data_IF_405134103017
#
_entry.id   IF_405134103017
#
_cell.length_a   1.000
_cell.length_b   1.000
_cell.length_c   1.000
_cell.angle_alpha   90.00
_cell.angle_beta   90.00
_cell.angle_gamma   90.00
#
_symmetry.space_group_name_H-M   'P 1'
#
loop_
_entity.id
_entity.type
_entity.pdbx_description
1 polymer ?
#
# COMPACT_ATOMS: atom_id res chain seq x y z
N UNK A 1 6.25 5.10 -7.24
CA UNK A 1 5.18 5.74 -6.31
C UNK A 1 5.88 6.23 -5.14
N UNK A 2 5.44 7.12 -4.58
CA UNK A 2 5.68 7.95 -3.36
C UNK A 2 4.63 7.57 -2.43
N UNK A 3 5.70 6.98 -1.03
CA UNK A 3 4.66 6.47 0.16
C UNK A 3 4.91 8.09 1.12
N UNK A 4 4.07 8.80 1.61
CA UNK A 4 3.86 9.41 2.72
C UNK A 4 4.79 9.24 3.41
N UNK A 5 5.65 10.21 4.23
CA UNK A 5 6.32 10.03 5.45
C UNK A 5 5.67 9.94 6.78
N UNK A 6 5.89 9.11 7.63
CA UNK A 6 5.73 9.93 9.21
C UNK A 6 4.63 8.49 9.36
N UNK A 7 4.76 7.40 8.87
CA UNK A 7 4.32 6.20 8.82
C UNK A 7 5.36 5.00 9.27
N UNK A 8 4.86 3.86 10.07
CA UNK A 8 5.30 2.80 10.52
C UNK A 8 4.46 1.35 9.65
N UNK A 9 5.09 0.63 9.45
CA UNK A 9 3.98 -0.58 9.23
C UNK A 9 4.34 -1.64 10.13
N UNK A 10 3.16 -2.13 10.50
CA UNK A 10 3.29 -3.59 11.44
C UNK A 10 3.06 -4.39 10.72
N UNK A 11 3.64 -5.88 10.47
CA UNK A 11 3.17 -7.23 9.96
C UNK A 11 2.34 -7.92 11.28
N UNK A 12 1.06 -8.36 11.11
CA UNK A 12 -0.09 -9.01 12.11
C UNK A 12 -0.82 -10.08 11.13
N UNK A 13 0.09 -11.45 11.11
CA UNK A 13 -0.34 -12.57 10.56
C UNK A 13 -0.58 -12.27 9.08
N UNK A 14 -2.10 -12.36 8.43
CA UNK A 14 -2.47 -11.52 7.33
C UNK A 14 -2.76 -10.22 6.70
N UNK A 15 -2.58 -9.58 7.76
CA UNK A 15 -2.72 -8.37 7.54
C UNK A 15 -1.75 -7.23 8.02
N UNK A 16 -2.15 -5.60 7.98
CA UNK A 16 -0.82 -4.90 8.45
C UNK A 16 -1.59 -3.76 8.76
N UNK A 17 -1.07 -3.38 9.81
CA UNK A 17 -1.22 -2.22 10.38
C UNK A 17 -0.18 -0.60 9.91
N UNK A 18 -0.53 0.50 9.25
CA UNK A 18 -0.06 1.58 9.24
C UNK A 18 -0.38 2.53 10.35
N UNK A 19 0.75 3.02 11.16
CA UNK A 19 0.56 3.48 12.47
C UNK A 19 1.34 5.03 11.46
N UNK A 20 0.90 6.01 12.58
CA UNK A 20 1.52 7.29 12.39
C UNK A 20 2.77 7.24 13.43
N UNK A 21 3.36 7.92 13.05
CA UNK A 21 5.25 8.26 13.82
C UNK A 21 5.20 9.23 14.37
N UNK A 22 6.01 9.66 15.27
CA UNK A 22 6.60 10.69 15.28
C UNK A 22 6.19 12.16 15.67
N UNK A 23 6.09 13.15 14.68
CA UNK A 23 5.28 14.22 14.74
C UNK A 23 3.82 13.99 14.04
N UNK A 24 3.76 12.78 13.11
CA UNK A 24 2.57 12.57 12.86
C UNK A 24 1.48 12.21 13.25
N UNK A 25 2.09 11.83 14.55
CA UNK A 25 0.51 11.17 15.74
C UNK A 25 0.53 12.44 16.08
N UNK A 26 0.66 14.40 15.96
CA UNK A 26 0.03 14.89 16.39
C UNK A 26 -1.20 15.23 15.63
N UNK A 27 -0.32 15.07 14.25
CA UNK A 27 -1.67 15.40 13.26
C UNK A 27 -2.73 14.59 12.93
N UNK A 28 -2.68 13.28 13.03
CA UNK A 28 -3.25 11.80 12.67
C UNK A 28 -2.71 10.46 14.06
N UNK A 29 -4.22 9.99 14.24
CA UNK A 29 -4.24 9.56 15.45
C UNK A 29 -5.18 8.12 15.25
N UNK A 30 -5.15 7.73 13.92
CA UNK A 30 -5.49 7.15 12.92
C UNK A 30 -4.37 5.69 12.58
N UNK A 31 -5.19 4.44 13.04
CA UNK A 31 -4.36 3.45 12.87
C UNK A 31 -5.21 2.50 11.70
N UNK A 32 -4.32 2.43 10.04
CA UNK A 32 -4.95 1.54 8.95
C UNK A 32 -4.34 0.39 8.92
N UNK A 33 -6.02 -0.66 8.79
CA UNK A 33 -5.89 -1.37 8.58
C UNK A 33 -5.78 -2.31 6.91
N UNK A 34 -4.28 -3.03 6.49
CA UNK A 34 -4.88 -3.30 5.43
C UNK A 34 -4.82 -4.91 5.05
N UNK A 35 -5.12 -5.07 3.84
CA UNK A 35 -5.43 -7.02 3.73
C UNK A 35 -3.83 -7.11 3.61
N UNK A 36 -4.20 -8.41 3.43
CA UNK A 36 -2.10 -8.75 2.77
C UNK A 36 -1.81 -8.45 1.57
N UNK A 37 -3.15 -8.12 0.44
CA UNK A 37 -2.48 -7.86 -0.92
C UNK A 37 -2.42 -6.49 -0.57
N UNK A 38 -3.32 -5.68 0.20
CA UNK A 38 -3.34 -4.08 0.09
C UNK A 38 -1.99 -3.66 0.44
N UNK A 39 -1.30 -4.46 1.64
CA UNK A 39 -0.40 -4.26 3.00
C UNK A 39 0.93 -4.37 1.47
N UNK A 40 0.80 -5.41 0.80
CA UNK A 40 2.02 -5.72 -0.05
C UNK A 40 2.15 -4.85 -1.32
N UNK A 41 0.74 -3.61 -1.29
CA UNK A 41 0.99 -2.97 -2.45
C UNK A 41 1.65 -1.82 -2.13
N UNK A 42 1.28 -1.59 -0.45
CA UNK A 42 1.79 -0.44 -0.03
C UNK A 42 3.00 -0.52 0.51
N UNK A 43 3.90 -1.72 0.48
CA UNK A 43 5.56 -1.80 0.74
C UNK A 43 5.57 -1.91 -0.27
N UNK A 44 5.45 -2.12 -1.22
CA UNK A 44 5.96 -2.50 -2.59
C UNK A 44 5.76 -0.98 -3.57
N UNK A 45 5.17 -0.01 -3.12
CA UNK A 45 5.15 1.10 -4.15
C UNK A 45 6.21 2.10 -4.68
N UNK A 46 7.27 1.63 -3.53
CA UNK A 46 8.26 2.69 -3.90
C UNK A 46 9.01 2.49 -5.41
N UNK A 47 8.96 0.53 -5.50
CA UNK A 47 9.32 0.21 -6.30
C UNK A 47 9.08 0.39 -7.81
N UNK A 48 7.76 1.03 -7.72
CA UNK A 48 7.09 1.12 -8.86
C UNK A 48 7.10 2.42 -9.13
N UNK A 49 7.12 2.84 -10.52
CA UNK A 49 6.33 4.37 -11.25
C UNK A 49 5.36 4.52 -11.57
N UNK A 50 4.46 3.88 -11.49
CA UNK A 50 3.17 4.04 -11.87
C UNK A 50 2.33 2.50 -11.81
N UNK A 51 0.77 2.74 -11.91
CA UNK A 51 0.13 1.06 -11.36
C UNK A 51 0.19 0.27 -12.41
N UNK A 52 0.93 0.50 -13.37
CA UNK A 52 1.36 -0.92 -14.45
C UNK A 52 2.69 -1.50 -13.88
N UNK A 53 3.66 -0.64 -13.56
CA UNK A 53 4.53 -1.72 -12.62
C UNK A 53 4.32 -2.19 -11.43
N UNK A 54 3.25 -1.19 -10.78
CA UNK A 54 3.05 -1.94 -9.44
C UNK A 54 2.38 -3.29 -9.58
N UNK A 55 1.26 -3.46 -10.37
CA UNK A 55 0.77 -4.42 -11.18
C UNK A 55 1.52 -5.41 -11.48
N UNK A 56 2.97 -5.29 -12.30
CA UNK A 56 3.69 -6.56 -12.57
C UNK A 56 4.23 -7.05 -11.41
N UNK A 57 4.77 -6.10 -10.20
CA UNK A 57 5.18 -6.89 -9.16
C UNK A 57 4.27 -7.42 -8.31
N UNK A 58 3.37 -7.27 -8.34
CA UNK A 58 2.63 -7.87 -7.92
C UNK A 58 1.71 -9.46 -8.59
N UNK A 59 1.56 -9.32 -9.43
CA UNK A 59 1.83 -10.27 -10.55
C UNK A 59 2.39 -11.13 -10.57
N UNK A 60 3.87 -10.94 -9.88
CA UNK A 60 4.94 -11.88 -9.94
C UNK A 60 5.10 -12.67 -8.35
N UNK A 61 4.10 -12.30 -7.42
CA UNK A 61 4.69 -12.53 -6.62
C UNK A 61 3.33 -13.69 -5.62
N UNK A 62 2.30 -13.36 -6.74
CA UNK A 62 1.04 -14.32 -6.49
C UNK A 62 1.28 -15.02 -7.59
N UNK A 63 1.72 -14.96 -8.66
CA UNK A 63 1.54 -16.16 -9.58
C UNK A 63 -0.07 -15.93 -10.80
N UNK A 64 0.07 -14.22 -10.76
CA UNK A 64 -1.19 -14.05 -11.46
C UNK A 64 -1.34 -13.26 -12.74
N UNK A 65 -1.73 -13.57 -13.62
CA UNK A 65 -1.92 -12.77 -14.49
C UNK A 65 -2.08 -11.15 -14.83
N UNK A 66 -1.33 -10.50 -15.19
CA UNK A 66 -1.45 -8.83 -14.39
C UNK A 66 -2.55 -8.31 -15.36
N UNK A 67 -3.42 -8.56 -16.27
CA UNK A 67 -4.59 -8.41 -16.45
C UNK A 67 -5.74 -8.34 -15.89
N UNK A 68 -5.19 -9.55 -14.80
CA UNK A 68 -6.24 -10.16 -14.34
C UNK A 68 -6.74 -9.00 -12.58
N UNK A 69 -5.70 -8.08 -12.22
CA UNK A 69 -5.86 -7.73 -11.30
C UNK A 69 -5.05 -5.68 -11.52
N UNK A 70 -5.02 -5.86 -12.31
CA UNK A 70 -5.15 -4.47 -12.42
C UNK A 70 -5.74 -3.29 -11.69
N UNK A 71 -7.08 -3.53 -12.26
CA UNK A 71 -8.53 -3.10 -11.58
C UNK A 71 -8.00 -2.81 -10.27
N UNK A 72 -8.08 -4.36 -9.85
CA UNK A 72 -7.95 -4.25 -8.29
C UNK A 72 -6.51 -3.89 -7.78
N UNK A 73 -5.87 -3.71 -8.49
CA UNK A 73 -3.91 -2.73 -8.09
C UNK A 73 -4.82 -0.95 -7.88
N UNK A 74 -5.15 -1.06 -9.11
CA UNK A 74 -6.35 0.30 -9.30
C UNK A 74 -6.54 0.98 -8.31
N UNK A 75 -7.38 0.20 -8.05
CA UNK A 75 -8.60 0.41 -6.97
C UNK A 75 -7.74 0.61 -5.55
N UNK A 76 -6.70 -0.25 -5.00
CA UNK A 76 -6.07 -0.19 -3.94
C UNK A 76 -5.23 0.83 -3.77
N UNK A 77 -4.73 1.54 -4.95
CA UNK A 77 -3.85 2.70 -5.28
C UNK A 77 -4.83 3.97 -4.65
N UNK A 78 -5.73 3.72 -5.22
CA UNK A 78 -6.70 5.35 -5.23
C UNK A 78 -7.00 5.46 -3.83
N UNK A 79 -7.33 3.90 -2.58
CA UNK A 79 -7.89 4.02 -1.65
C UNK A 79 -6.71 4.40 -0.84
N UNK A 80 -5.50 3.94 -1.63
CA UNK A 80 -4.10 4.31 -0.33
C UNK A 80 -3.45 5.75 -0.26
N UNK A 81 -3.97 6.49 -1.48
CA UNK A 81 -4.45 7.89 -1.62
C UNK A 81 -5.22 8.86 -1.33
N UNK A 82 -6.45 7.66 -0.96
CA UNK A 82 -7.18 8.94 -0.03
C UNK A 82 -7.26 8.90 0.70
N UNK A 83 -6.66 7.75 1.49
CA UNK A 83 -6.52 7.32 2.96
C UNK A 83 -4.80 8.11 3.36
N UNK A 84 -4.54 9.16 2.63
CA UNK A 84 -3.31 9.94 2.83
C UNK A 84 -1.71 9.68 3.17
N UNK A 85 -1.94 7.93 2.73
CA UNK A 85 -0.87 7.34 2.79
C UNK A 85 0.29 6.84 1.86
N UNK A 86 -0.38 7.14 0.66
CA UNK A 86 0.36 7.23 -0.23
C UNK A 86 0.15 8.73 -1.29
N UNK A 87 0.98 9.37 -1.84
CA UNK A 87 0.69 10.22 -2.82
C UNK A 87 0.37 10.49 -4.12
#
# INVERSE_FOLDING_TARGET
MKKIEGYVVRRLEDEYLVLPSGRRTEEVNEVISLSETAGFIYMHAERAENVYELTQLVAEEYEIEPAEILEDVRNVVLTLQKKGILL
#
